data_IF_001839462395
#
_entry.id   IF_001839462395
#
_cell.length_a   1.000
_cell.length_b   1.000
_cell.length_c   1.000
_cell.angle_alpha   90.00
_cell.angle_beta   90.00
_cell.angle_gamma   90.00
#
_symmetry.space_group_name_H-M   'P 1'
#
loop_
_entity.id
_entity.type
_entity.pdbx_description
1 polymer ?
#
# COMPACT_ATOMS: atom_id res chain seq x y z
N UNK A 1 159.34 51.41 62.24
CA UNK A 1 159.21 52.01 63.45
C UNK A 1 157.78 51.60 64.12
N UNK A 2 157.93 51.63 65.52
CA UNK A 2 158.89 51.55 66.86
C UNK A 2 159.01 50.67 67.39
N UNK A 3 159.87 50.29 68.37
CA UNK A 3 160.64 49.41 68.24
C UNK A 3 160.76 48.48 69.56
N UNK A 4 162.40 47.86 70.12
CA UNK A 4 162.56 47.42 71.44
C UNK A 4 162.24 46.77 72.04
N UNK A 5 162.73 45.32 72.17
CA UNK A 5 164.38 44.88 73.08
C UNK A 5 163.75 45.07 74.69
N UNK A 6 164.25 43.75 75.41
CA UNK A 6 164.49 43.67 76.47
C UNK A 6 164.38 42.03 76.87
N UNK A 7 165.54 41.22 77.06
CA UNK A 7 166.14 40.25 77.91
C UNK A 7 165.35 40.58 79.02
N UNK A 8 165.23 39.89 79.48
CA UNK A 8 164.99 39.83 81.17
C UNK A 8 163.85 39.86 82.13
N UNK A 9 163.23 39.18 82.25
CA UNK A 9 162.51 38.69 83.43
C UNK A 9 161.27 37.98 82.82
N UNK A 10 162.02 36.36 83.40
CA UNK A 10 160.69 35.16 83.46
C UNK A 10 159.16 35.83 84.57
N UNK A 11 158.27 35.04 83.69
CA UNK A 11 156.91 35.20 83.91
C UNK A 11 156.10 34.49 83.96
N UNK A 12 156.14 32.94 84.17
CA UNK A 12 154.80 32.18 84.91
C UNK A 12 153.41 32.20 83.76
N UNK A 13 153.94 31.36 82.74
CA UNK A 13 152.60 31.00 82.15
C UNK A 13 153.00 29.32 81.38
N UNK A 14 152.88 28.48 82.21
CA UNK A 14 153.23 26.87 81.41
C UNK A 14 152.67 26.48 82.66
N UNK A 15 151.60 26.35 83.03
CA UNK A 15 150.62 25.89 83.47
C UNK A 15 149.31 25.15 83.47
N UNK A 16 149.00 23.96 82.71
CA UNK A 16 148.36 22.81 82.36
C UNK A 16 148.09 22.94 80.49
N UNK A 17 148.71 22.01 79.79
CA UNK A 17 148.62 20.94 79.36
C UNK A 17 148.04 21.57 77.87
N UNK A 18 148.55 23.26 77.51
CA UNK A 18 147.75 23.64 75.91
C UNK A 18 148.80 23.45 75.27
N UNK A 19 148.66 22.62 73.80
CA UNK A 19 149.46 22.74 72.71
C UNK A 19 148.99 23.88 72.25
N UNK A 20 150.29 24.29 71.24
CA UNK A 20 150.26 25.44 70.42
C UNK A 20 149.84 25.04 68.89
N UNK A 21 149.04 25.47 68.02
CA UNK A 21 148.98 25.28 66.95
C UNK A 21 148.55 23.68 66.21
N UNK A 22 147.75 23.20 64.90
CA UNK A 22 147.34 22.36 64.33
C UNK A 22 148.24 21.12 64.44
N UNK A 23 149.47 21.10 65.02
CA UNK A 23 150.50 19.39 65.36
C UNK A 23 150.74 19.59 66.44
N UNK A 24 149.70 19.98 67.77
CA UNK A 24 149.96 19.39 69.25
C UNK A 24 151.68 19.11 69.82
N UNK A 25 152.38 20.32 69.34
CA UNK A 25 153.50 20.63 70.46
C UNK A 25 153.97 21.14 71.82
N UNK A 26 154.41 20.25 72.40
CA UNK A 26 154.13 20.81 74.09
C UNK A 26 155.10 22.04 74.41
N UNK A 27 155.45 22.75 75.94
CA UNK A 27 155.91 23.69 76.24
C UNK A 27 157.15 23.36 76.29
N UNK A 28 157.34 21.83 76.28
CA UNK A 28 159.07 21.50 76.66
C UNK A 28 159.56 21.19 75.51
N UNK A 29 159.16 20.81 74.37
CA UNK A 29 159.37 21.29 73.32
C UNK A 29 160.38 22.40 72.62
N UNK A 30 159.68 23.09 72.89
CA UNK A 30 160.12 24.64 72.90
C UNK A 30 161.58 24.78 73.79
N UNK A 31 161.28 24.31 74.72
CA UNK A 31 162.53 24.10 75.79
C UNK A 31 163.90 23.90 75.34
N UNK A 32 163.66 22.19 74.81
CA UNK A 32 164.65 22.05 73.96
C UNK A 32 165.00 22.51 72.77
N UNK A 33 164.44 22.92 71.96
CA UNK A 33 165.04 23.77 70.50
C UNK A 33 166.13 25.09 71.50
N UNK A 34 165.38 25.49 72.13
CA UNK A 34 166.21 27.02 73.07
C UNK A 34 167.44 26.30 73.98
N UNK A 35 167.74 24.97 74.84
CA UNK A 35 168.61 24.59 74.99
C UNK A 35 169.71 23.94 74.02
N UNK A 36 169.22 23.38 72.56
CA UNK A 36 169.67 23.50 71.98
C UNK A 36 170.58 24.32 71.21
N UNK A 37 170.05 25.97 70.82
CA UNK A 37 170.40 26.59 70.42
C UNK A 37 171.19 27.37 71.44
N UNK A 38 171.31 27.42 72.25
CA UNK A 38 172.66 28.06 73.30
C UNK A 38 173.70 27.07 73.49
N UNK A 39 173.69 25.96 73.54
CA UNK A 39 174.85 24.85 73.33
C UNK A 39 175.80 25.25 71.73
N UNK A 40 175.76 25.83 70.66
CA UNK A 40 176.23 26.23 69.40
C UNK A 40 176.83 27.99 69.79
N UNK A 41 177.20 28.31 70.79
CA UNK A 41 177.77 29.60 71.17
C UNK A 41 179.17 29.34 71.74
N UNK A 42 179.68 28.43 72.39
CA UNK A 42 180.93 28.47 73.18
C UNK A 42 181.89 27.30 73.06
N UNK A 43 182.34 27.47 71.93
CA UNK A 43 183.85 26.65 71.56
C UNK A 43 184.61 26.90 70.41
N UNK A 44 185.14 27.46 70.30
CA UNK A 44 186.03 27.81 69.06
C UNK A 44 186.69 26.95 68.61
N UNK A 45 186.25 26.26 67.27
CA UNK A 45 187.16 25.48 66.26
C UNK A 45 186.37 26.42 64.81
N UNK A 46 187.63 26.32 63.99
CA UNK A 46 187.35 27.22 62.55
C UNK A 46 186.14 26.35 61.75
N UNK A 47 185.21 26.85 61.33
CA UNK A 47 184.17 26.58 60.05
C UNK A 47 184.81 26.39 58.60
N UNK A 48 184.65 24.94 58.59
CA UNK A 48 184.70 24.71 57.12
C UNK A 48 183.88 24.53 56.17
N UNK A 49 184.36 24.93 55.15
CA UNK A 49 183.29 25.62 53.82
C UNK A 49 182.18 24.44 53.19
N UNK A 50 182.82 23.08 53.77
CA UNK A 50 181.66 22.05 53.76
C UNK A 50 180.46 21.91 54.42
N UNK A 51 180.31 22.82 56.02
CA UNK A 51 178.97 22.78 56.24
C UNK A 51 178.34 23.57 55.79
N UNK A 52 178.06 24.73 55.15
CA UNK A 52 176.97 25.48 54.59
C UNK A 52 176.39 24.83 53.57
N UNK A 53 177.34 24.01 52.44
CA UNK A 53 176.42 23.50 51.05
C UNK A 53 175.32 22.17 51.81
N UNK A 54 176.11 21.27 52.96
CA UNK A 54 175.19 20.23 53.53
C UNK A 54 173.80 20.94 54.06
N UNK A 55 173.86 22.50 54.72
CA UNK A 55 172.78 22.64 55.25
C UNK A 55 171.52 23.44 54.14
N UNK A 56 172.21 23.74 52.63
CA UNK A 56 171.14 24.15 51.47
C UNK A 56 170.79 23.10 51.41
N UNK A 57 171.00 21.68 51.07
CA UNK A 57 170.66 20.47 50.64
C UNK A 57 169.22 20.02 51.58
N UNK A 58 169.14 20.23 52.84
CA UNK A 58 168.40 19.97 53.88
C UNK A 58 167.12 21.02 53.41
N UNK A 59 167.41 22.02 53.70
CA UNK A 59 166.08 22.83 53.20
C UNK A 59 165.27 23.01 51.86
N UNK A 60 166.04 22.00 50.88
CA UNK A 60 165.50 21.76 49.65
C UNK A 60 165.03 20.06 49.84
N UNK A 61 164.99 19.85 50.59
CA UNK A 61 164.70 18.25 51.10
C UNK A 61 163.24 18.28 51.54
N UNK A 62 163.33 19.44 52.43
CA UNK A 62 161.45 19.58 52.87
C UNK A 62 160.71 20.17 52.26
N UNK A 63 160.79 21.25 51.02
CA UNK A 63 159.76 22.13 49.86
C UNK A 63 159.08 20.87 49.40
N UNK A 64 160.38 20.21 48.71
CA UNK A 64 159.79 19.04 47.58
C UNK A 64 158.72 18.59 48.17
N UNK A 65 158.25 17.85 49.50
CA UNK A 65 157.24 16.97 49.85
C UNK A 65 156.00 17.81 50.01
N UNK A 66 156.05 19.26 50.36
CA UNK A 66 154.87 20.10 50.33
C UNK A 66 154.28 20.74 48.72
N UNK A 67 155.21 20.34 48.51
CA UNK A 67 155.08 20.66 46.98
C UNK A 67 153.91 19.50 46.30
N UNK A 68 154.43 18.21 46.86
CA UNK A 68 153.69 17.19 46.00
C UNK A 68 152.23 16.72 46.62
N UNK A 69 151.98 17.09 48.26
CA UNK A 69 150.32 17.44 49.01
C UNK A 69 149.72 18.34 48.12
N UNK A 70 150.50 19.77 47.80
CA UNK A 70 149.59 20.88 47.06
C UNK A 70 149.24 20.05 45.63
N UNK A 71 150.26 19.58 45.05
CA UNK A 71 149.28 18.96 43.47
C UNK A 71 148.27 17.72 43.94
N UNK A 72 148.69 17.15 44.35
CA UNK A 72 147.41 16.15 44.92
C UNK A 72 146.48 16.01 45.72
N UNK A 73 146.32 17.67 46.41
CA UNK A 73 145.21 18.10 46.79
C UNK A 73 144.72 18.61 45.99
N UNK A 74 145.26 19.46 44.89
CA UNK A 74 144.50 19.93 43.33
C UNK A 74 143.99 18.99 42.72
N UNK A 75 144.81 17.90 42.46
CA UNK A 75 144.23 16.64 41.42
C UNK A 75 142.86 16.10 41.98
N UNK A 76 142.79 16.12 43.65
CA UNK A 76 141.54 15.27 44.26
C UNK A 76 140.32 16.50 44.50
N UNK A 77 140.73 17.59 44.49
CA UNK A 77 139.65 18.81 43.99
C UNK A 77 139.45 18.85 42.49
N UNK A 78 139.91 18.61 41.91
CA UNK A 78 139.50 18.85 39.98
C UNK A 78 138.63 17.37 40.09
N UNK A 79 139.17 16.29 40.33
CA UNK A 79 138.71 15.11 40.68
C UNK A 79 136.88 15.34 41.46
N UNK A 80 137.32 15.76 42.58
CA UNK A 80 135.63 15.95 43.44
C UNK A 80 134.73 17.05 42.37
N UNK A 81 135.31 18.25 41.67
CA UNK A 81 134.96 18.72 40.83
C UNK A 81 134.26 18.25 39.66
N UNK A 82 135.17 17.35 38.93
CA UNK A 82 134.82 16.41 38.23
C UNK A 82 133.35 15.84 38.46
N UNK A 83 133.50 14.96 39.17
CA UNK A 83 132.63 13.82 39.91
C UNK A 83 131.28 14.68 40.38
N UNK A 84 131.28 15.64 41.05
CA UNK A 84 130.07 16.52 41.19
C UNK A 84 129.55 16.93 39.92
N UNK A 85 130.34 17.60 39.22
CA UNK A 85 129.47 18.22 37.72
C UNK A 85 129.27 16.66 36.90
N UNK A 86 129.40 15.57 36.66
CA UNK A 86 128.92 14.76 36.28
C UNK A 86 127.82 13.99 36.85
N UNK A 87 127.80 14.36 38.49
CA UNK A 87 126.54 13.64 39.14
C UNK A 87 125.45 14.55 38.96
N UNK A 88 125.52 16.00 38.73
CA UNK A 88 124.80 16.88 38.89
C UNK A 88 124.24 17.18 37.24
N UNK A 89 125.02 16.99 36.17
CA UNK A 89 124.27 16.52 35.28
C UNK A 89 124.05 15.27 35.03
N UNK A 90 123.99 14.39 35.73
CA UNK A 90 123.15 12.70 35.79
C UNK A 90 122.13 13.11 36.49
N UNK A 91 122.00 14.27 37.44
CA UNK A 91 120.67 14.48 38.23
C UNK A 91 119.94 15.26 37.41
N UNK A 92 120.52 16.26 36.39
CA UNK A 92 119.69 17.04 35.61
C UNK A 92 118.97 16.39 34.62
N UNK A 93 120.00 15.60 33.76
CA UNK A 93 118.96 14.96 33.17
C UNK A 93 117.95 13.69 33.48
N UNK A 94 118.35 13.29 34.36
CA UNK A 94 117.03 12.48 35.25
C UNK A 94 116.14 12.96 35.56
N UNK A 95 116.05 14.36 35.75
CA UNK A 95 114.86 15.45 36.11
C UNK A 95 114.50 15.62 34.51
N UNK A 96 115.05 15.64 33.35
CA UNK A 96 114.73 16.56 32.19
C UNK A 96 113.94 15.10 31.88
N UNK A 97 114.03 13.75 31.77
CA UNK A 97 113.50 12.33 31.48
C UNK A 97 112.17 12.34 32.58
N UNK A 98 112.31 12.18 33.63
CA UNK A 98 111.26 12.47 34.04
C UNK A 98 110.18 13.26 34.13
N UNK A 99 110.73 14.82 33.91
CA UNK A 99 109.47 15.48 33.11
C UNK A 99 108.93 15.31 31.36
N UNK A 100 109.75 14.76 31.04
CA UNK A 100 109.87 14.21 29.44
C UNK A 100 108.18 13.02 29.47
N UNK A 101 108.53 11.90 30.54
CA UNK A 101 107.85 11.15 30.85
C UNK A 101 106.24 11.66 31.51
N UNK A 102 106.41 12.64 32.37
CA UNK A 102 105.36 13.50 33.00
C UNK A 102 104.44 13.85 31.35
N UNK A 103 105.01 15.01 30.79
CA UNK A 103 104.47 15.06 29.50
C UNK A 103 104.34 14.04 28.55
N UNK A 104 104.68 13.23 28.49
CA UNK A 104 103.87 12.02 27.47
C UNK A 104 103.07 11.17 28.06
N UNK A 105 103.27 10.63 29.87
CA UNK A 105 101.79 10.96 30.46
C UNK A 105 100.86 11.54 30.09
N UNK A 106 100.68 12.90 30.55
CA UNK A 106 99.91 14.05 30.44
C UNK A 106 99.10 14.07 29.01
N UNK A 107 99.80 13.77 28.00
CA UNK A 107 99.46 13.78 26.92
C UNK A 107 98.38 12.24 26.44
N UNK A 108 98.95 11.13 26.58
CA UNK A 108 98.45 9.70 26.33
C UNK A 108 96.97 9.97 28.07
N UNK A 109 96.99 9.95 28.77
CA UNK A 109 95.79 10.41 29.59
C UNK A 109 94.67 11.12 28.58
N UNK A 110 95.44 12.57 28.31
CA UNK A 110 94.30 13.98 27.73
C UNK A 110 93.55 12.83 26.21
N UNK A 111 94.51 12.29 25.46
CA UNK A 111 94.02 11.31 24.17
C UNK A 111 92.81 10.15 24.66
N UNK A 112 93.15 9.56 26.32
CA UNK A 112 92.64 8.41 26.39
C UNK A 112 91.28 9.27 26.75
N UNK A 113 91.32 10.11 27.56
CA UNK A 113 90.03 10.86 27.86
C UNK A 113 89.68 11.71 26.55
N UNK A 114 89.86 12.28 25.82
CA UNK A 114 89.21 12.51 24.51
C UNK A 114 88.65 11.19 23.66
N UNK A 115 89.41 10.05 23.88
CA UNK A 115 88.52 8.73 22.80
C UNK A 115 87.81 8.66 23.89
N UNK A 116 87.58 8.56 25.09
CA UNK A 116 86.46 8.16 26.24
C UNK A 116 85.36 9.09 25.61
N UNK A 117 85.68 9.92 26.01
CA UNK A 117 83.98 11.39 25.35
C UNK A 117 83.43 11.07 23.85
N UNK A 118 84.82 10.67 22.60
CA UNK A 118 84.21 10.09 21.66
C UNK A 118 83.46 9.24 21.65
N UNK A 119 83.55 8.17 22.29
CA UNK A 119 83.30 7.22 22.07
C UNK A 119 81.65 6.53 23.16
N UNK A 120 82.03 7.80 24.28
CA UNK A 120 80.71 7.53 25.19
C UNK A 120 79.67 8.56 24.05
N UNK A 121 79.73 9.82 23.63
CA UNK A 121 79.08 10.08 22.26
C UNK A 121 78.41 9.22 20.68
N UNK A 122 79.59 8.42 20.79
CA UNK A 122 79.41 7.74 19.70
C UNK A 122 78.45 6.36 20.26
N UNK A 123 78.29 6.09 21.28
CA UNK A 123 77.18 5.34 21.95
C UNK A 123 76.39 5.72 22.15
N UNK A 124 76.31 7.44 22.76
CA UNK A 124 74.80 7.71 22.95
C UNK A 124 73.92 8.50 21.61
N UNK A 125 74.69 8.45 20.47
CA UNK A 125 73.82 8.85 18.92
C UNK A 125 74.05 7.62 18.49
N UNK A 126 74.18 6.13 18.66
CA UNK A 126 73.75 4.88 18.27
C UNK A 126 72.64 4.57 19.09
N UNK A 127 72.35 4.52 20.36
CA UNK A 127 71.52 4.32 21.42
C UNK A 127 70.26 5.44 20.40
N UNK A 128 70.75 7.02 20.63
CA UNK A 128 69.49 7.64 19.64
C UNK A 128 68.74 6.79 18.62
N UNK A 129 69.72 6.53 17.65
CA UNK A 129 69.29 6.19 16.18
C UNK A 129 68.89 4.78 16.40
N UNK A 130 68.83 3.88 17.31
CA UNK A 130 68.38 2.85 17.58
C UNK A 130 66.87 2.82 18.21
N UNK A 131 66.84 4.32 18.85
CA UNK A 131 65.40 4.61 19.58
C UNK A 131 64.16 4.69 18.82
N UNK A 132 65.37 6.00 17.80
CA UNK A 132 64.06 6.48 16.51
C UNK A 132 63.61 5.96 15.41
N UNK A 133 64.78 4.55 15.05
CA UNK A 133 64.27 3.06 13.71
C UNK A 133 63.31 2.27 14.68
N UNK A 134 63.30 1.69 16.13
CA UNK A 134 62.39 1.36 16.65
C UNK A 134 60.75 2.38 16.57
N UNK A 135 60.88 3.89 17.11
CA UNK A 135 59.97 4.39 16.81
C UNK A 135 58.82 4.66 15.25
N UNK A 136 59.86 4.28 14.41
CA UNK A 136 59.74 4.81 12.70
C UNK A 136 59.14 3.16 12.63
N UNK A 137 59.36 2.20 13.42
CA UNK A 137 59.16 0.76 13.18
C UNK A 137 57.43 1.17 13.77
N UNK A 138 57.35 1.52 14.96
CA UNK A 138 56.38 1.62 15.52
C UNK A 138 54.86 2.17 14.60
N UNK A 139 55.16 3.58 14.38
CA UNK A 139 54.52 4.28 13.50
C UNK A 139 53.83 3.42 12.60
N UNK A 140 55.00 3.01 11.51
CA UNK A 140 54.47 2.06 10.28
C UNK A 140 53.72 0.87 10.88
N UNK A 141 53.39 0.89 11.70
CA UNK A 141 53.32 -0.75 12.40
C UNK A 141 51.23 -0.12 12.52
N UNK A 142 51.18 0.84 13.08
CA UNK A 142 50.33 1.32 13.56
C UNK A 142 49.45 2.10 11.96
N UNK A 143 50.34 2.16 11.63
CA UNK A 143 49.62 2.85 10.37
C UNK A 143 49.09 1.33 9.18
N UNK A 144 50.19 0.32 9.29
CA UNK A 144 49.54 -0.43 8.75
C UNK A 144 48.41 -1.65 9.42
N UNK A 145 47.86 -0.93 10.82
CA UNK A 145 47.07 -1.45 11.68
C UNK A 145 45.73 -0.63 11.06
N UNK A 146 46.08 0.47 11.22
CA UNK A 146 44.70 1.91 10.73
C UNK A 146 44.73 1.45 9.65
N UNK A 147 44.79 1.32 8.48
CA UNK A 147 44.42 0.44 7.08
C UNK A 147 44.26 -0.72 7.00
N UNK A 148 44.35 -1.67 7.54
CA UNK A 148 43.50 -3.05 7.84
C UNK A 148 42.44 -2.62 8.17
N UNK A 149 42.15 -2.33 9.67
CA UNK A 149 40.74 -1.47 9.91
C UNK A 149 39.96 -1.30 9.14
N UNK A 150 40.56 0.21 8.19
CA UNK A 150 39.41 0.84 7.32
C UNK A 150 39.01 -0.17 6.66
N UNK A 151 40.23 -0.82 6.06
CA UNK A 151 39.45 -2.34 5.18
C UNK A 151 38.55 -2.79 5.33
N UNK A 152 38.77 -3.12 6.55
CA UNK A 152 37.32 -4.40 7.33
C UNK A 152 35.96 -3.22 7.69
N UNK A 153 35.69 -1.90 7.78
CA UNK A 153 35.08 -1.09 8.41
C UNK A 153 34.14 -0.89 6.71
N UNK A 154 35.17 -0.49 5.68
CA UNK A 154 34.92 -0.30 4.06
C UNK A 154 34.03 -1.68 3.79
N UNK A 155 34.78 -2.79 3.60
CA UNK A 155 33.97 -4.22 3.75
C UNK A 155 32.42 -4.72 4.44
N UNK A 156 32.34 -3.88 5.55
CA UNK A 156 31.51 -4.52 6.69
C UNK A 156 30.43 -2.93 5.78
N UNK A 157 30.81 -2.21 5.31
CA UNK A 157 29.78 -1.31 4.82
C UNK A 157 29.45 -1.35 3.41
N UNK A 158 30.00 -2.44 2.98
CA UNK A 158 30.06 -2.83 1.40
C UNK A 158 28.86 -3.92 1.20
N UNK A 159 29.26 -4.51 2.49
CA UNK A 159 28.34 -5.97 2.69
C UNK A 159 27.03 -5.57 3.20
N UNK A 160 26.81 -4.12 4.10
CA UNK A 160 25.49 -3.58 4.58
C UNK A 160 24.97 -3.05 3.61
N UNK A 161 25.57 -2.12 2.71
CA UNK A 161 24.77 -2.00 1.15
C UNK A 161 24.53 -2.69 0.77
N UNK A 162 25.27 -3.79 0.17
CA UNK A 162 24.52 -5.12 -0.56
C UNK A 162 23.40 -5.83 -0.22
N UNK A 163 23.79 -5.77 1.10
CA UNK A 163 22.61 -6.65 2.00
C UNK A 163 20.56 -5.61 2.08
N UNK A 164 21.48 -4.44 1.72
CA UNK A 164 20.10 -3.43 2.00
C UNK A 164 19.60 -3.12 0.37
N UNK A 165 20.53 -3.80 -0.72
CA UNK A 165 20.19 -3.68 -2.14
C UNK A 165 19.14 -5.06 -2.43
N UNK A 166 19.52 -6.12 -1.57
CA UNK A 166 18.85 -7.51 -1.79
C UNK A 166 17.63 -7.12 -0.88
N UNK A 167 17.65 -6.58 -0.19
CA UNK A 167 16.43 -6.27 0.31
C UNK A 167 15.43 -5.42 0.10
N UNK A 168 15.73 -4.39 -0.81
CA UNK A 168 14.94 -3.46 -1.49
C UNK A 168 14.84 -4.32 -2.76
N UNK A 169 15.74 -5.29 -3.76
CA UNK A 169 14.81 -6.05 -4.67
C UNK A 169 13.88 -6.87 -4.34
N UNK A 170 13.78 -7.61 -3.04
CA UNK A 170 12.71 -8.65 -2.88
C UNK A 170 11.52 -7.68 -1.76
N UNK A 171 11.32 -6.58 -1.98
CA UNK A 171 10.36 -5.49 -1.72
C UNK A 171 9.88 -4.92 -2.90
N UNK A 172 10.88 -4.64 -4.13
CA UNK A 172 10.09 -4.16 -5.15
C UNK A 172 9.67 -5.48 -5.84
N UNK A 173 9.89 -6.58 -5.75
CA UNK A 173 9.25 -8.18 -6.07
C UNK A 173 8.05 -8.36 -5.77
N UNK A 174 7.80 -8.05 -4.18
CA UNK A 174 6.52 -8.13 -3.40
C UNK A 174 5.31 -7.10 -4.09
N UNK A 175 5.93 -5.86 -3.94
CA UNK A 175 5.32 -4.75 -4.93
C UNK A 175 4.81 -5.10 -6.02
N UNK A 176 5.12 -5.12 -6.95
CA UNK A 176 5.17 -5.71 -8.50
C UNK A 176 4.07 -7.32 -8.20
N UNK A 177 4.07 -7.98 -7.12
CA UNK A 177 3.42 -9.43 -6.88
C UNK A 177 1.82 -8.70 -6.31
N UNK A 178 2.26 -7.84 -5.84
CA UNK A 178 0.95 -7.63 -5.15
C UNK A 178 0.04 -6.15 -6.29
N UNK A 179 1.14 -5.70 -6.78
CA UNK A 179 0.10 -5.02 -7.93
C UNK A 179 -0.18 -6.03 -8.88
N UNK A 180 0.25 -6.96 -9.48
CA UNK A 180 -0.53 -8.21 -9.92
C UNK A 180 -1.75 -8.60 -9.68
N UNK A 181 -1.87 -8.35 -8.18
CA UNK A 181 -2.93 -9.33 -7.31
C UNK A 181 -3.73 -8.50 -7.31
N UNK A 182 -3.36 -7.16 -7.51
CA UNK A 182 -4.78 -6.15 -7.03
C UNK A 182 -5.10 -5.95 -8.35
N UNK A 183 -4.49 -5.83 -10.06
CA UNK A 183 -5.17 -6.24 -11.56
C UNK A 183 -6.08 -7.33 -11.69
N UNK A 184 -5.63 -8.81 -11.12
CA UNK A 184 -6.27 -9.93 -11.53
C UNK A 184 -7.31 -9.57 -10.73
N UNK A 185 -7.83 -8.89 -9.27
CA UNK A 185 -8.83 -8.52 -8.72
C UNK A 185 -10.10 -7.43 -9.12
N UNK A 186 -9.51 -6.57 -9.70
CA UNK A 186 -10.17 -5.19 -10.51
C UNK A 186 -10.63 -5.98 -11.69
N UNK A 187 -9.76 -6.86 -12.39
CA UNK A 187 -10.31 -7.50 -13.62
C UNK A 187 -12.10 -8.88 -13.08
N UNK A 188 -11.66 -9.37 -12.09
CA UNK A 188 -12.76 -10.10 -11.32
C UNK A 188 -13.77 -9.52 -10.86
N UNK A 189 -13.40 -8.09 -10.48
CA UNK A 189 -14.60 -7.43 -9.99
C UNK A 189 -15.57 -6.76 -10.99
N UNK A 190 -14.47 -5.63 -12.00
CA UNK A 190 -15.03 -5.57 -13.26
C UNK A 190 -16.17 -6.35 -14.34
N UNK A 191 -15.82 -7.83 -14.30
CA UNK A 191 -16.38 -9.20 -14.73
C UNK A 191 -17.98 -9.05 -14.02
N UNK A 192 -17.65 -9.45 -12.72
CA UNK A 192 -18.92 -9.66 -11.49
C UNK A 192 -19.94 -8.37 -11.68
N UNK A 193 -19.08 -7.42 -11.97
CA UNK A 193 -20.29 -6.22 -12.00
C UNK A 193 -20.87 -5.97 -13.71
N UNK A 194 -20.31 -6.22 -14.32
CA UNK A 194 -20.92 -6.69 -16.11
C UNK A 194 -22.04 -8.11 -15.61
N UNK A 195 -21.65 -8.79 -15.20
CA UNK A 195 -22.60 -9.79 -15.36
C UNK A 195 -23.76 -9.40 -14.18
N UNK A 196 -23.59 -9.22 -13.34
CA UNK A 196 -24.66 -8.42 -12.17
C UNK A 196 -26.06 -7.54 -13.27
N UNK A 197 -25.44 -6.51 -13.96
CA UNK A 197 -25.86 -5.38 -14.75
C UNK A 197 -27.00 -6.10 -15.66
N UNK A 198 -25.91 -7.42 -16.52
CA UNK A 198 -26.63 -8.34 -17.24
C UNK A 198 -27.69 -9.50 -16.84
N UNK A 199 -27.96 -9.77 -15.59
CA UNK A 199 -29.10 -10.25 -15.18
C UNK A 199 -29.85 -9.55 -14.17
N UNK A 200 -29.79 -8.06 -13.94
CA UNK A 200 -30.76 -7.28 -13.90
C UNK A 200 -31.34 -6.81 -15.04
N UNK A 201 -31.04 -6.67 -15.97
CA UNK A 201 -31.15 -6.32 -17.06
C UNK A 201 -32.55 -7.22 -17.18
N UNK A 202 -31.89 -9.01 -17.56
CA UNK A 202 -32.87 -9.94 -18.07
C UNK A 202 -34.13 -9.86 -17.04
N UNK A 203 -33.72 -9.66 -15.60
CA UNK A 203 -35.12 -9.91 -14.51
C UNK A 203 -36.04 -8.70 -15.22
N UNK A 204 -35.38 -7.19 -15.42
CA UNK A 204 -37.03 -6.35 -15.37
C UNK A 204 -37.28 -6.66 -17.19
N UNK A 205 -37.02 -7.54 -17.78
CA UNK A 205 -37.18 -8.03 -19.09
C UNK A 205 -38.45 -9.14 -18.81
N UNK A 206 -37.36 -9.83 -17.97
CA UNK A 206 -38.64 -11.01 -17.58
C UNK A 206 -40.03 -10.65 -16.59
N UNK A 207 -39.54 -9.24 -16.05
CA UNK A 207 -40.66 -8.80 -14.74
C UNK A 207 -41.43 -7.74 -16.11
N UNK A 208 -41.10 -7.47 -17.23
CA UNK A 208 -42.17 -6.92 -18.05
C UNK A 208 -42.56 -7.93 -18.98
N UNK A 209 -41.95 -8.93 -19.15
CA UNK A 209 -43.30 -10.16 -20.15
C UNK A 209 -43.95 -10.85 -19.03
N UNK A 210 -44.03 -10.92 -17.90
CA UNK A 210 -45.04 -10.88 -16.81
C UNK A 210 -45.82 -10.03 -16.83
N UNK A 211 -45.91 -8.74 -16.34
CA UNK A 211 -46.75 -7.81 -16.61
C UNK A 211 -47.57 -7.58 -17.86
N UNK A 212 -47.09 -7.69 -19.39
CA UNK A 212 -47.66 -8.10 -20.27
C UNK A 212 -48.50 -9.39 -20.15
N UNK A 213 -48.51 -10.11 -19.89
CA UNK A 213 -49.02 -11.44 -20.00
C UNK A 213 -50.03 -11.29 -18.76
N UNK A 214 -49.97 -10.83 -17.41
CA UNK A 214 -51.06 -10.04 -16.59
C UNK A 214 -52.00 -9.87 -17.71
N UNK A 215 -51.78 -8.12 -18.20
CA UNK A 215 -52.81 -7.38 -18.86
C UNK A 215 -53.35 -8.31 -19.97
N UNK A 216 -52.80 -9.10 -20.53
CA UNK A 216 -53.38 -10.31 -21.58
C UNK A 216 -54.70 -10.90 -20.72
N UNK A 217 -53.95 -11.76 -19.55
CA UNK A 217 -55.01 -12.94 -19.00
C UNK A 217 -56.37 -11.56 -18.47
N UNK A 218 -55.91 -10.62 -17.83
CA UNK A 218 -57.17 -9.58 -17.30
C UNK A 218 -57.94 -9.43 -18.43
N UNK A 219 -57.41 -8.96 -19.51
CA UNK A 219 -58.28 -8.47 -20.97
C UNK A 219 -59.43 -9.52 -21.39
N UNK A 220 -58.82 -10.71 -21.32
CA UNK A 220 -59.38 -12.47 -21.84
C UNK A 220 -60.36 -12.49 -20.48
N UNK A 221 -60.61 -12.39 -19.34
CA UNK A 221 -61.42 -12.56 -18.25
C UNK A 221 -62.61 -11.48 -18.41
N UNK A 222 -62.38 -10.05 -19.05
CA UNK A 222 -62.59 -9.26 -19.04
C UNK A 222 -64.25 -9.56 -20.20
N UNK A 223 -63.08 -9.83 -21.16
CA UNK A 223 -64.15 -10.48 -22.60
C UNK A 223 -64.87 -11.73 -22.52
N UNK A 224 -64.32 -12.67 -21.21
CA UNK A 224 -65.30 -13.70 -21.09
C UNK A 224 -66.25 -13.63 -19.89
N UNK A 225 -65.95 -12.57 -19.35
CA UNK A 225 -67.09 -11.57 -19.08
C UNK A 225 -68.62 -10.78 -19.12
N UNK A 226 -67.89 -10.09 -20.03
CA UNK A 226 -68.54 -9.72 -21.04
C UNK A 226 -69.68 -10.78 -21.94
N UNK A 227 -68.72 -12.20 -22.29
CA UNK A 227 -69.75 -12.95 -23.41
C UNK A 227 -70.51 -13.70 -22.15
N UNK A 228 -70.47 -14.06 -20.81
CA UNK A 228 -71.74 -14.64 -20.23
C UNK A 228 -72.58 -13.64 -20.18
N UNK A 229 -72.42 -12.25 -19.50
CA UNK A 229 -73.41 -11.42 -19.34
C UNK A 229 -74.55 -11.21 -20.81
N UNK A 230 -73.48 -11.14 -21.97
CA UNK A 230 -74.50 -11.29 -23.61
C UNK A 230 -74.78 -12.56 -23.68
N UNK A 231 -74.63 -13.65 -23.29
CA UNK A 231 -75.22 -15.04 -23.06
C UNK A 231 -76.49 -14.99 -22.41
N UNK A 232 -76.07 -14.73 -20.85
CA UNK A 232 -77.38 -14.45 -20.21
C UNK A 232 -78.70 -13.76 -20.32
N UNK A 233 -78.40 -12.75 -21.20
CA UNK A 233 -79.46 -11.74 -21.54
C UNK A 233 -80.09 -12.98 -22.71
N UNK A 234 -79.12 -13.00 -23.90
CA UNK A 234 -79.66 -13.77 -25.36
C UNK A 234 -80.56 -15.52 -24.81
N UNK A 235 -80.40 -15.51 -23.11
CA UNK A 235 -80.92 -16.69 -22.80
C UNK A 235 -82.35 -16.28 -22.53
N UNK A 236 -82.16 -15.24 -21.51
CA UNK A 236 -83.52 -14.88 -20.99
C UNK A 236 -84.09 -14.22 -22.14
N UNK A 237 -83.76 -13.15 -22.84
CA UNK A 237 -84.46 -12.74 -24.32
C UNK A 237 -85.54 -14.41 -25.40
N UNK A 238 -84.46 -15.51 -25.08
CA UNK A 238 -85.21 -16.54 -26.28
C UNK A 238 -86.23 -17.14 -24.81
N UNK A 239 -85.69 -17.02 -23.56
CA UNK A 239 -87.13 -17.81 -22.95
C UNK A 239 -88.42 -16.39 -22.96
N UNK A 240 -88.31 -15.70 -22.89
CA UNK A 240 -88.90 -14.57 -23.76
C UNK A 240 -90.18 -14.52 -25.00
N UNK A 241 -89.47 -15.13 -25.60
CA UNK A 241 -89.41 -14.75 -27.03
C UNK A 241 -90.30 -16.20 -27.15
N UNK A 242 -89.84 -17.84 -26.21
CA UNK A 242 -90.62 -18.74 -26.31
C UNK A 242 -92.45 -18.94 -25.34
N UNK A 243 -91.79 -17.85 -24.31
CA UNK A 243 -93.36 -17.35 -23.52
C UNK A 243 -94.65 -16.89 -24.35
N UNK A 244 -93.91 -15.50 -25.05
CA UNK A 244 -94.75 -15.33 -26.03
C UNK A 244 -95.34 -15.79 -27.56
N UNK A 245 -94.59 -16.82 -28.12
CA UNK A 245 -94.68 -17.73 -28.81
C UNK A 245 -96.13 -18.33 -27.96
N UNK A 246 -95.50 -19.27 -26.93
CA UNK A 246 -96.69 -19.60 -26.69
C UNK A 246 -98.16 -19.18 -26.17
N UNK A 247 -98.30 -17.44 -26.05
CA UNK A 247 -99.09 -17.18 -25.87
C UNK A 247 -99.83 -16.83 -26.87
N UNK A 248 -98.92 -16.73 -28.47
CA UNK A 248 -99.45 -16.88 -29.66
C UNK A 248 -100.26 -17.93 -30.24
N UNK A 249 -99.06 -19.25 -29.92
CA UNK A 249 -100.23 -20.44 -30.18
C UNK A 249 -101.65 -20.65 -29.55
N UNK A 250 -101.58 -20.09 -28.05
CA UNK A 250 -102.86 -20.36 -27.34
C UNK A 250 -104.16 -19.62 -28.14
N UNK A 251 -103.87 -18.47 -28.05
CA UNK A 251 -104.86 -17.38 -28.65
C UNK A 251 -104.91 -17.45 -30.19
N UNK A 252 -104.02 -18.19 -30.68
CA UNK A 252 -104.53 -18.54 -32.62
C UNK A 252 -105.48 -20.30 -31.81
N UNK A 253 -105.44 -21.41 -30.93
CA UNK A 253 -105.82 -22.56 -30.97
C UNK A 253 -107.15 -22.06 -30.31
N UNK A 254 -107.30 -21.07 -29.43
CA UNK A 254 -109.17 -20.67 -28.72
C UNK A 254 -109.62 -20.13 -30.15
N UNK A 255 -109.08 -18.75 -31.08
CA UNK A 255 -109.44 -18.34 -32.25
C UNK A 255 -110.01 -19.46 -33.03
N UNK A 256 -109.32 -20.52 -33.50
CA UNK A 256 -110.14 -21.94 -33.99
C UNK A 256 -110.70 -22.28 -33.62
N UNK A 257 -111.07 -22.64 -32.25
CA UNK A 257 -111.76 -23.05 -31.73
C UNK A 257 -113.47 -22.01 -31.35
N UNK A 258 -113.07 -20.63 -31.15
CA UNK A 258 -114.03 -19.94 -31.43
C UNK A 258 -114.73 -20.09 -32.91
N UNK A 259 -113.65 -20.22 -34.24
CA UNK A 259 -114.39 -19.91 -35.31
C UNK A 259 -115.17 -21.25 -35.88
N UNK A 260 -114.53 -22.64 -35.41
CA UNK A 260 -115.15 -23.85 -35.77
C UNK A 260 -117.01 -23.40 -34.68
N UNK A 261 -116.76 -22.98 -33.71
CA UNK A 261 -117.79 -22.98 -32.91
C UNK A 261 -119.14 -21.91 -33.41
N UNK A 262 -118.50 -20.74 -34.09
CA UNK A 262 -119.10 -19.93 -35.07
C UNK A 262 -120.02 -20.69 -36.37
N UNK A 263 -119.04 -21.30 -36.89
CA UNK A 263 -119.21 -22.37 -38.31
C UNK A 263 -120.43 -23.39 -37.90
N UNK A 264 -120.49 -24.02 -36.14
CA UNK A 264 -121.67 -24.99 -36.08
C UNK A 264 -122.58 -24.04 -35.86
N UNK A 265 -122.57 -22.63 -35.05
CA UNK A 265 -123.66 -22.03 -35.34
C UNK A 265 -124.43 -21.36 -36.43
N UNK A 266 -123.65 -20.89 -37.57
CA UNK A 266 -124.03 -20.87 -38.41
C UNK A 266 -124.76 -21.57 -39.42
N UNK A 267 -123.66 -23.00 -39.37
CA UNK A 267 -125.29 -24.20 -40.07
C UNK A 267 -125.87 -24.24 -39.02
N UNK A 268 -126.40 -24.34 -37.83
CA UNK A 268 -127.11 -24.85 -37.23
C UNK A 268 -128.67 -23.37 -37.55
N UNK A 269 -128.00 -21.79 -37.72
CA UNK A 269 -129.25 -20.99 -38.40
C UNK A 269 -129.69 -21.32 -39.32
N UNK A 270 -128.57 -21.97 -40.23
CA UNK A 270 -128.83 -22.02 -41.58
C UNK A 270 -130.29 -22.79 -41.86
N UNK A 271 -130.03 -24.35 -41.04
CA UNK A 271 -130.83 -25.34 -40.92
C UNK A 271 -132.36 -24.63 -40.45
N UNK A 272 -132.05 -24.11 -39.79
CA UNK A 272 -133.54 -23.27 -39.26
C UNK A 272 -134.13 -22.50 -39.98
N UNK A 273 -133.48 -21.75 -40.69
CA UNK A 273 -134.09 -20.54 -41.95
C UNK A 273 -134.37 -21.82 -42.73
N UNK A 274 -133.70 -22.64 -43.01
CA UNK A 274 -134.44 -23.39 -44.52
C UNK A 274 -135.19 -24.86 -43.70
N UNK A 275 -135.65 -25.07 -42.92
CA UNK A 275 -136.75 -25.81 -42.19
C UNK A 275 -137.83 -24.60 -42.22
N UNK A 276 -137.92 -22.83 -42.34
CA UNK A 276 -138.85 -22.19 -41.26
C UNK A 276 -139.28 -21.96 -42.96
N UNK A 277 -138.34 -22.29 -43.88
CA UNK A 277 -138.22 -21.59 -45.82
C UNK A 277 -139.30 -23.06 -45.99
N UNK A 278 -139.07 -24.19 -45.66
CA UNK A 278 -139.84 -25.09 -45.99
C UNK A 278 -141.24 -25.17 -45.37
N UNK A 279 -141.54 -25.31 -44.12
CA UNK A 279 -142.60 -24.57 -43.28
C UNK A 279 -143.43 -23.75 -44.08
N UNK A 280 -143.01 -22.94 -44.27
CA UNK A 280 -143.64 -21.35 -45.19
C UNK A 280 -144.30 -22.01 -46.42
N UNK A 281 -142.94 -22.80 -47.13
CA UNK A 281 -143.95 -23.31 -48.69
C UNK A 281 -144.64 -24.35 -48.48
N UNK A 282 -144.49 -25.41 -47.95
CA UNK A 282 -146.00 -26.15 -47.01
C UNK A 282 -147.03 -25.80 -46.79
N UNK A 283 -147.07 -24.96 -46.27
CA UNK A 283 -148.10 -23.95 -45.39
C UNK A 283 -148.73 -22.71 -46.77
N UNK A 284 -147.90 -22.46 -47.52
CA UNK A 284 -148.15 -21.53 -48.89
C UNK A 284 -148.70 -22.43 -49.94
N UNK A 285 -148.26 -23.49 -50.23
CA UNK A 285 -148.87 -24.75 -51.25
C UNK A 285 -150.22 -25.43 -50.31
N UNK A 286 -150.10 -25.70 -49.40
CA UNK A 286 -151.44 -25.78 -48.59
C UNK A 286 -152.57 -24.56 -48.64
N UNK A 287 -152.29 -23.59 -48.85
CA UNK A 287 -153.34 -22.33 -49.01
C UNK A 287 -153.38 -22.00 -50.36
N UNK A 288 -152.60 -22.19 -51.23
CA UNK A 288 -152.95 -22.65 -52.46
C UNK A 288 -154.21 -23.33 -53.07
N UNK A 289 -153.74 -25.03 -52.23
CA UNK A 289 -154.70 -25.86 -52.49
C UNK A 289 -156.16 -25.79 -52.11
N UNK A 290 -155.93 -25.56 -51.00
CA UNK A 290 -157.63 -24.70 -49.96
C UNK A 290 -158.23 -23.58 -51.35
N UNK A 291 -157.21 -22.51 -51.87
CA UNK A 291 -157.80 -21.11 -52.15
C UNK A 291 -158.77 -21.82 -53.82
N UNK A 292 -157.71 -23.23 -54.34
CA UNK A 292 -158.00 -23.64 -55.90
C UNK A 292 -159.49 -24.69 -56.14
N UNK A 293 -159.82 -25.46 -54.34
CA UNK A 293 -161.25 -26.42 -54.07
C UNK A 293 -161.84 -25.05 -54.03
N UNK A 294 -161.21 -24.05 -53.02
CA UNK A 294 -162.91 -23.42 -53.06
C UNK A 294 -163.29 -22.43 -54.09
N UNK A 295 -162.16 -22.01 -55.22
CA UNK A 295 -162.37 -21.24 -56.76
C UNK A 295 -163.25 -22.24 -57.53
N UNK A 296 -162.64 -23.46 -57.43
CA UNK A 296 -163.57 -24.86 -58.41
C UNK A 296 -164.86 -25.10 -57.65
N UNK A 297 -165.33 -25.58 -56.10
CA UNK A 297 -166.66 -25.40 -55.84
C UNK A 297 -167.18 -24.11 -56.24
N UNK A 298 -166.88 -22.88 -55.63
CA UNK A 298 -167.66 -21.32 -56.22
C UNK A 298 -167.70 -22.01 -57.77
N UNK A 299 -166.56 -22.38 -58.37
CA UNK A 299 -167.10 -22.45 -60.26
C UNK A 299 -168.11 -23.42 -60.52
N UNK A 300 -168.35 -24.23 -59.58
CA UNK A 300 -169.52 -25.52 -59.39
C UNK A 300 -170.80 -24.51 -59.34
N UNK A 301 -170.91 -24.11 -58.46
CA UNK A 301 -171.80 -23.36 -57.58
C UNK A 301 -172.72 -22.66 -58.66
N UNK A 302 -172.10 -21.37 -59.36
CA UNK A 302 -172.33 -20.68 -60.55
C UNK A 302 -172.64 -20.99 -61.75
N UNK A 303 -172.41 -22.14 -62.19
CA UNK A 303 -172.78 -23.11 -63.12
C UNK A 303 -174.26 -23.55 -63.42
N UNK A 304 -174.54 -23.87 -61.86
CA UNK A 304 -175.78 -24.44 -61.32
C UNK A 304 -176.73 -23.45 -60.95
N UNK A 305 -176.59 -21.97 -60.67
CA UNK A 305 -176.95 -21.04 -60.69
C UNK A 305 -177.56 -20.56 -62.31
N UNK A 306 -176.60 -20.53 -62.62
CA UNK A 306 -176.50 -20.20 -64.10
C UNK A 306 -177.80 -20.88 -64.77
N UNK A 307 -177.67 -21.96 -64.56
CA UNK A 307 -178.60 -23.33 -65.81
C UNK A 307 -180.18 -23.16 -65.17
N UNK A 308 -180.37 -22.50 -63.66
CA UNK A 308 -181.65 -22.13 -63.25
C UNK A 308 -182.15 -21.08 -63.20
N UNK A 309 -181.28 -19.92 -63.71
CA UNK A 309 -182.13 -19.03 -64.26
C UNK A 309 -182.59 -18.72 -65.37
N UNK A 310 -181.47 -19.34 -66.72
CA UNK A 310 -182.04 -20.20 -67.82
C UNK A 310 -183.46 -20.62 -68.58
N UNK A 311 -183.65 -21.45 -66.56
CA UNK A 311 -185.06 -22.07 -67.57
C UNK A 311 -186.22 -21.44 -66.58
N UNK A 312 -185.96 -20.96 -65.88
CA UNK A 312 -187.09 -19.81 -65.26
C UNK A 312 -187.52 -18.31 -66.69
N UNK A 313 -186.13 -18.29 -67.22
CA UNK A 313 -186.48 -17.29 -68.29
C UNK A 313 -187.41 -17.86 -69.14
N UNK A 314 -186.88 -19.17 -70.11
CA UNK A 314 -187.81 -19.77 -70.13
C UNK A 314 -189.58 -20.12 -69.96
N UNK A 315 -189.56 -20.16 -68.74
CA UNK A 315 -190.84 -20.49 -68.39
C UNK A 315 -191.81 -18.85 -68.49
N UNK A 316 -191.17 -18.07 -68.17
CA UNK A 316 -191.43 -16.67 -67.75
C UNK A 316 -191.96 -16.09 -69.59
N UNK A 317 -191.25 -16.69 -70.42
CA UNK A 317 -191.44 -16.49 -71.63
C UNK A 317 -192.95 -17.53 -72.46
N UNK A 318 -193.07 -18.60 -71.64
CA UNK A 318 -194.10 -19.59 -71.56
C UNK A 318 -195.55 -18.82 -72.04
N UNK A 319 -195.48 -18.23 -70.25
CA UNK A 319 -196.11 -17.36 -69.61
C UNK A 319 -197.30 -16.37 -70.32
N UNK A 320 -196.04 -15.46 -70.62
CA UNK A 320 -196.70 -14.30 -71.27
C UNK A 320 -196.97 -14.44 -73.03
N UNK A 321 -197.06 -15.22 -73.84
CA UNK A 321 -197.50 -15.67 -74.34
C UNK A 321 -198.62 -16.11 -74.33
N UNK A 322 -199.23 -16.90 -73.22
CA UNK A 322 -200.23 -17.90 -73.16
C UNK A 322 -201.21 -16.47 -72.56
N UNK A 323 -201.01 -15.43 -72.08
CA UNK A 323 -201.79 -14.28 -71.15
C UNK A 323 -202.49 -13.63 -72.69
N UNK A 324 -201.80 -13.41 -73.64
CA UNK A 324 -201.97 -12.65 -74.99
C UNK A 324 -203.12 -12.88 -75.91
N UNK A 325 -203.66 -14.76 -75.70
CA UNK A 325 -204.58 -15.02 -76.81
C UNK A 325 -205.83 -15.08 -75.84
N UNK A 326 -206.07 -14.87 -74.77
CA UNK A 326 -207.44 -14.85 -74.12
C UNK A 326 -208.21 -13.67 -74.30
N UNK A 327 -209.38 -13.74 -74.71
CA UNK A 327 -210.41 -12.48 -75.83
C UNK A 327 -211.22 -11.84 -74.43
N UNK A 328 -211.36 -12.32 -73.06
CA UNK A 328 -212.07 -11.12 -72.41
C UNK A 328 -211.21 -10.75 -71.41
N UNK A 329 -210.28 -10.14 -71.25
CA UNK A 329 -209.69 -9.90 -70.59
C UNK A 329 -209.89 -7.89 -70.14
N UNK A 330 -210.28 -7.55 -68.52
CA UNK A 330 -210.71 -6.02 -68.49
C UNK A 330 -209.53 -5.14 -68.45
N UNK A 331 -210.11 -3.87 -69.03
CA UNK A 331 -209.16 -2.72 -69.73
C UNK A 331 -207.93 -2.50 -68.21
N UNK A 332 -208.35 -2.94 -67.70
CA UNK A 332 -207.10 -2.44 -66.29
C UNK A 332 -205.80 -3.51 -66.48
N UNK A 333 -205.55 -4.29 -67.15
CA UNK A 333 -204.76 -5.54 -67.45
C UNK A 333 -204.02 -5.11 -68.53
N UNK A 334 -204.76 -4.78 -69.38
CA UNK A 334 -204.31 -4.33 -71.34
C UNK A 334 -203.19 -3.17 -71.05
N UNK A 335 -203.39 -2.13 -69.65
CA UNK A 335 -202.78 -0.91 -69.35
C UNK A 335 -201.05 -1.34 -69.01
N UNK A 336 -201.06 -2.55 -68.35
CA UNK A 336 -199.85 -2.83 -67.35
C UNK A 336 -199.46 -3.93 -68.45
N UNK A 337 -199.83 -4.34 -69.42
CA UNK A 337 -198.90 -5.35 -70.54
C UNK A 337 -198.88 -4.09 -71.32
N UNK A 338 -198.82 -3.51 -72.19
CA UNK A 338 -198.36 -2.26 -72.82
C UNK A 338 -197.72 -1.68 -71.99
N UNK A 339 -197.26 -1.11 -70.96
CA UNK A 339 -196.29 -0.57 -70.22
C UNK A 339 -194.87 -1.63 -69.81
N UNK A 340 -195.34 -2.98 -70.36
CA UNK A 340 -193.99 -3.77 -69.88
C UNK A 340 -193.07 -3.66 -71.00
N UNK A 341 -193.85 -3.58 -72.41
CA UNK A 341 -193.23 -3.46 -73.49
C UNK A 341 -192.64 -2.20 -73.95
N UNK A 342 -192.35 -1.64 -73.25
CA UNK A 342 -191.70 -0.75 -73.35
C UNK A 342 -190.28 -0.01 -72.51
N UNK A 343 -190.29 -1.21 -71.58
CA UNK A 343 -188.98 -1.72 -71.16
C UNK A 343 -188.04 -2.66 -70.89
N UNK A 344 -188.10 -3.57 -72.14
CA UNK A 344 -187.23 -4.60 -73.22
C UNK A 344 -186.52 -3.95 -74.16
N UNK A 345 -186.04 -2.60 -74.35
CA UNK A 345 -185.30 -2.08 -75.43
C UNK A 345 -183.97 -1.92 -74.64
N UNK A 346 -183.81 -2.29 -73.16
CA UNK A 346 -182.43 -1.63 -72.69
C UNK A 346 -181.87 -2.90 -72.04
N UNK A 347 -181.39 -3.93 -72.97
CA UNK A 347 -179.94 -5.27 -72.31
C UNK A 347 -179.51 -5.36 -73.42
#
# INVERSE_FOLDING_TARGET
MPPAVGRGSRARFCQDGKTWGRRNLSCRDAEAVLSDAESLRESDAELDDTAVTALAGQVDRVLEPARGLVETLTTLRHQLEATTATALAERDAALAEADDHRLHRGRAEAEAAQARDIAETAVAEAAAAERDKAAALGERDEERAARRAAVQERQRAEGQLAAVRDELARVADRADASAALAGERAAVIATLTAELAAVRAALDEERGRAQAAVARADAVQERLDAARDDHTKAAAALSSARDDYAKVTAALAAARDEHAQAMVAHEAARAGFDQRLAELQAGHEQTVRSMHETTTNLGAELRTASSRAEAAERELAGVLTALRDTPELPSTLKQLLDRQASRSYLK
#
